data_IF_374684510395
#
_entry.id   IF_374684510395
#
_cell.length_a   1.000
_cell.length_b   1.000
_cell.length_c   1.000
_cell.angle_alpha   90.00
_cell.angle_beta   90.00
_cell.angle_gamma   90.00
#
_symmetry.space_group_name_H-M   'P 1'
#
loop_
_entity.id
_entity.type
_entity.pdbx_description
1 polymer ?
#
# COMPACT_ATOMS: atom_id res chain seq x y z
N UNK A 1 -18.15 4.64 0.49
CA UNK A 1 -16.72 5.19 1.65
C UNK A 1 -16.86 7.07 1.13
N UNK A 2 -17.24 8.06 1.91
CA UNK A 2 -17.59 9.38 1.28
C UNK A 2 -16.17 10.37 1.51
N UNK A 3 -16.77 10.84 -0.31
CA UNK A 3 -15.29 11.57 -0.83
C UNK A 3 -14.87 12.79 0.38
N UNK A 4 -16.02 13.19 1.08
CA UNK A 4 -15.96 14.33 1.68
C UNK A 4 -15.01 14.24 3.18
N UNK A 5 -14.84 12.91 3.49
CA UNK A 5 -13.33 13.22 4.84
C UNK A 5 -11.90 13.30 4.20
N UNK A 6 -11.27 13.91 3.17
CA UNK A 6 -10.03 13.78 2.64
C UNK A 6 -9.91 15.06 2.49
N UNK A 7 -10.36 16.02 3.17
CA UNK A 7 -10.04 17.60 3.55
C UNK A 7 -8.65 18.16 4.64
N UNK A 8 -8.38 16.43 5.13
CA UNK A 8 -7.62 16.72 6.07
C UNK A 8 -6.88 15.22 6.23
N UNK A 9 -6.68 14.85 5.32
CA UNK A 9 -5.98 13.10 5.29
C UNK A 9 -4.81 13.12 3.80
N UNK A 10 -3.88 13.09 4.75
CA UNK A 10 -2.50 12.42 3.93
C UNK A 10 -3.03 11.45 3.16
N UNK A 11 -2.53 11.37 1.56
CA UNK A 11 -2.64 10.30 0.96
C UNK A 11 -1.10 10.13 0.91
N UNK A 12 -0.40 8.98 1.40
CA UNK A 12 1.30 8.98 1.06
C UNK A 12 1.48 7.67 1.11
N UNK A 13 2.66 7.54 0.40
CA UNK A 13 2.70 6.04 -0.26
C UNK A 13 3.17 5.25 0.69
N UNK A 14 4.10 4.35 -0.03
CA UNK A 14 4.98 3.49 1.26
C UNK A 14 5.63 4.28 2.31
N UNK A 15 4.95 4.38 3.25
CA UNK A 15 5.76 4.90 4.49
C UNK A 15 6.72 4.24 5.83
N UNK A 16 7.94 4.31 5.67
CA UNK A 16 8.80 3.36 6.98
C UNK A 16 8.62 4.43 7.89
N UNK A 17 8.46 3.65 9.12
CA UNK A 17 8.47 3.88 10.18
C UNK A 17 8.83 5.11 11.02
N UNK A 18 10.22 5.61 10.60
CA UNK A 18 10.81 6.92 10.54
C UNK A 18 9.95 8.40 10.23
N UNK A 19 9.66 8.31 8.98
CA UNK A 19 8.45 9.05 8.43
C UNK A 19 6.86 9.10 8.80
N UNK A 20 6.46 8.00 9.02
CA UNK A 20 5.76 8.33 10.11
C UNK A 20 5.62 8.81 11.67
N UNK A 21 6.37 8.42 12.06
CA UNK A 21 6.84 9.49 13.58
C UNK A 21 7.23 11.05 13.21
N UNK A 22 7.78 11.13 12.05
CA UNK A 22 8.12 12.58 11.50
C UNK A 22 6.49 13.27 11.48
N UNK A 23 5.80 12.60 10.75
CA UNK A 23 4.35 12.88 10.34
C UNK A 23 3.32 13.48 11.80
N UNK A 24 3.60 12.01 12.69
CA UNK A 24 2.86 12.31 14.12
C UNK A 24 3.31 13.57 14.41
N UNK A 25 4.71 14.12 14.70
CA UNK A 25 5.56 15.30 15.09
C UNK A 25 5.09 16.38 14.70
N UNK A 26 4.58 16.38 13.42
CA UNK A 26 4.00 17.28 13.06
C UNK A 26 2.71 17.93 13.15
N UNK A 27 2.09 16.75 13.87
CA UNK A 27 0.43 17.06 14.32
C UNK A 27 -0.36 16.27 12.85
N UNK A 28 -0.02 15.36 12.32
CA UNK A 28 -0.68 14.80 11.38
C UNK A 28 -1.20 13.76 11.85
N UNK A 29 -2.85 13.44 12.06
CA UNK A 29 -3.43 12.41 13.08
C UNK A 29 -3.98 11.24 12.23
N UNK A 30 -3.98 11.47 11.05
CA UNK A 30 -5.10 10.64 9.83
C UNK A 30 -4.34 10.99 8.66
N UNK A 31 -3.40 9.32 8.50
CA UNK A 31 -2.63 8.75 7.74
C UNK A 31 -3.06 7.75 6.48
N UNK A 32 -3.02 7.55 5.62
CA UNK A 32 -3.11 6.77 4.72
C UNK A 32 -2.14 6.31 4.22
N UNK A 33 -2.00 4.53 4.53
CA UNK A 33 -0.75 4.07 3.95
C UNK A 33 -1.36 2.98 2.91
N UNK A 34 -0.75 3.53 1.89
CA UNK A 34 -1.18 2.18 0.49
C UNK A 34 0.09 0.93 0.59
N UNK A 35 -0.87 -0.28 0.43
CA UNK A 35 -0.45 -1.85 -0.35
C UNK A 35 0.88 -0.84 -1.35
N UNK A 36 1.83 -2.09 -1.80
CA UNK A 36 2.31 -1.80 -3.31
C UNK A 36 1.18 -2.52 -3.89
N UNK A 37 0.71 -2.35 -5.16
CA UNK A 37 0.79 -2.96 -6.17
C UNK A 37 0.68 -3.65 -6.48
N UNK A 38 0.19 -4.59 -7.58
CA UNK A 38 0.87 -6.10 -8.09
C UNK A 38 1.62 -5.97 -8.93
N UNK A 39 3.09 -5.15 -8.79
CA UNK A 39 4.18 -4.85 -9.68
C UNK A 39 4.33 -5.99 -10.51
N UNK A 40 4.23 -7.05 -10.40
CA UNK A 40 4.64 -8.36 -10.89
C UNK A 40 3.50 -8.19 -12.77
N UNK A 41 2.93 -7.27 -12.78
CA UNK A 41 1.74 -7.21 -14.00
C UNK A 41 2.36 -5.45 -14.50
N UNK A 42 3.54 -5.01 -14.22
CA UNK A 42 3.34 -3.75 -14.94
C UNK A 42 4.24 -4.29 -16.39
N UNK A 43 4.01 -3.42 -17.53
CA UNK A 43 4.72 -4.00 -18.97
C UNK A 43 6.29 -4.01 -18.75
N UNK A 44 6.99 -3.36 -18.05
CA UNK A 44 8.14 -3.75 -18.01
C UNK A 44 8.89 -5.23 -17.15
N UNK A 45 8.12 -5.57 -16.19
CA UNK A 45 8.27 -6.95 -15.67
C UNK A 45 7.77 -7.70 -16.45
N UNK A 46 6.25 -7.63 -16.94
CA UNK A 46 5.74 -8.48 -18.34
C UNK A 46 7.16 -9.09 -19.63
N UNK A 47 7.63 -7.56 -20.03
CA UNK A 47 8.80 -7.85 -21.07
C UNK A 47 9.85 -8.83 -20.65
N UNK A 48 10.19 -8.00 -19.45
CA UNK A 48 11.78 -8.90 -18.66
C UNK A 48 11.79 -10.18 -18.58
N UNK A 49 10.22 -10.67 -18.03
CA UNK A 49 9.87 -12.29 -18.06
C UNK A 49 9.62 -13.27 -18.90
N UNK A 50 9.42 -12.19 -19.85
CA UNK A 50 8.79 -13.02 -21.01
C UNK A 50 7.83 -13.58 -20.80
N UNK A 51 6.57 -12.94 -20.14
CA UNK A 51 5.62 -13.31 -19.87
C UNK A 51 4.53 -13.72 -20.92
N UNK A 52 4.33 -14.97 -21.02
CA UNK A 52 3.17 -15.68 -21.89
C UNK A 52 1.72 -15.07 -21.22
N UNK A 53 1.54 -14.29 -22.46
CA UNK A 53 -0.66 -13.90 -22.68
C UNK A 53 -0.48 -13.06 -21.65
N UNK A 54 0.44 -12.39 -20.99
CA UNK A 54 0.43 -10.95 -19.88
C UNK A 54 0.06 -11.34 -18.74
N UNK A 55 0.24 -13.02 -18.42
CA UNK A 55 0.23 -13.17 -17.15
C UNK A 55 1.22 -12.18 -16.37
N UNK A 56 0.84 -12.39 -14.99
CA UNK A 56 1.58 -11.18 -13.85
C UNK A 56 2.76 -12.10 -13.35
N UNK A 57 3.79 -11.84 -13.62
CA UNK A 57 5.42 -12.43 -12.70
C UNK A 57 4.84 -12.81 -11.16
N UNK A 58 4.53 -14.46 -11.00
CA UNK A 58 4.46 -14.69 -9.85
C UNK A 58 5.10 -14.17 -8.74
N UNK A 59 6.60 -14.91 -9.24
CA UNK A 59 7.63 -14.44 -8.12
C UNK A 59 7.67 -13.19 -7.32
N UNK A 60 7.49 -12.23 -8.32
CA UNK A 60 7.20 -10.61 -7.92
C UNK A 60 6.23 -10.43 -7.55
N UNK A 61 5.23 -10.96 -7.33
CA UNK A 61 3.61 -10.25 -6.53
C UNK A 61 3.83 -11.17 -5.24
N UNK A 62 4.29 -12.56 -5.23
CA UNK A 62 4.70 -13.19 -4.19
C UNK A 62 5.65 -12.29 -2.62
N UNK A 63 6.71 -11.85 -3.26
CA UNK A 63 7.65 -10.44 -3.36
C UNK A 63 6.79 -9.40 -1.96
N UNK A 64 5.88 -8.92 -3.06
CA UNK A 64 4.76 -7.78 -3.02
C UNK A 64 3.49 -8.36 -1.29
N UNK A 65 3.48 -9.67 -1.67
CA UNK A 65 2.75 -9.84 -0.88
C UNK A 65 3.04 -9.83 0.84
N UNK A 66 4.62 -10.69 0.75
CA UNK A 66 5.22 -10.78 1.89
C UNK A 66 5.67 -8.76 2.65
N UNK A 67 5.42 -8.26 1.60
CA UNK A 67 5.79 -6.86 1.73
C UNK A 67 5.08 -5.93 2.14
N UNK A 68 4.15 -6.28 1.77
CA UNK A 68 2.27 -5.52 2.27
C UNK A 68 2.23 -6.47 3.62
N UNK A 69 2.29 -7.85 3.40
CA UNK A 69 1.99 -8.55 5.36
C UNK A 69 2.63 -7.69 6.40
N UNK A 70 4.06 -7.71 5.99
CA UNK A 70 4.91 -7.05 6.81
C UNK A 70 4.57 -5.18 7.46
N UNK A 71 3.93 -4.45 5.78
CA UNK A 71 3.94 -3.41 6.49
C UNK A 71 2.53 -3.54 7.62
N UNK A 72 1.56 -4.79 7.31
CA UNK A 72 0.12 -3.97 8.35
C UNK A 72 0.46 -4.71 9.50
N UNK A 73 1.46 -5.24 9.61
CA UNK A 73 2.42 -5.47 11.29
C UNK A 73 2.92 -3.92 11.97
N UNK A 74 3.58 -3.35 10.67
CA UNK A 74 4.21 -1.86 11.46
C UNK A 74 3.19 -0.74 11.55
N UNK A 75 1.85 -0.90 10.44
CA UNK A 75 0.83 -0.18 11.06
C UNK A 75 0.14 -0.21 12.08
N UNK A 76 0.09 -1.50 12.31
CA UNK A 76 -0.56 -2.06 13.93
C UNK A 76 0.14 -1.45 14.96
N UNK A 77 1.81 -1.71 15.01
CA UNK A 77 2.73 -1.10 16.16
C UNK A 77 2.24 0.62 16.34
N UNK A 78 2.68 1.01 14.96
CA UNK A 78 2.44 2.52 15.16
C UNK A 78 0.80 3.21 15.57
N UNK A 79 -0.30 2.18 14.86
CA UNK A 79 -1.36 2.63 15.75
C UNK A 79 -1.48 2.48 17.46
N UNK A 80 -0.81 1.45 17.80
CA UNK A 80 -0.64 1.20 19.39
C UNK A 80 0.17 2.66 20.00
N UNK A 81 0.97 2.25 19.43
CA UNK A 81 2.50 3.61 20.02
C UNK A 81 1.96 5.16 19.59
N UNK A 82 1.37 5.70 18.98
CA UNK A 82 1.02 6.63 18.90
C UNK A 82 -0.59 6.96 19.19
N UNK A 83 0.14 7.39 20.44
CA UNK A 83 -1.80 7.83 20.89
C UNK A 83 -2.39 8.69 20.62
N UNK A 84 -3.59 8.65 19.85
CA UNK A 84 -4.16 9.30 18.92
C UNK A 84 -4.15 9.71 17.49
N UNK A 85 -3.05 9.23 17.07
CA UNK A 85 -2.95 8.67 15.69
C UNK A 85 -4.08 7.69 15.00
N UNK A 86 -4.16 7.95 13.73
CA UNK A 86 -5.27 6.84 12.73
C UNK A 86 -4.35 6.75 11.58
N UNK A 87 -3.41 5.54 12.07
CA UNK A 87 -3.26 4.86 10.51
C UNK A 87 -4.10 4.32 9.70
N UNK A 88 -4.36 4.76 8.52
CA UNK A 88 -5.66 3.18 7.52
C UNK A 88 -4.42 2.74 6.42
N UNK A 89 -5.47 1.35 6.50
CA UNK A 89 -4.51 1.01 4.89
C UNK A 89 -5.86 0.79 3.97
N UNK A 90 -4.59 0.87 2.83
CA UNK A 90 -5.54 0.48 1.64
C UNK A 90 -4.84 -0.09 0.90
N UNK A 91 -5.82 -1.43 0.28
CA UNK A 91 -5.29 -2.35 -0.37
C UNK A 91 -5.02 -2.07 -1.87
N UNK A 92 -4.34 -1.68 -2.34
CA UNK A 92 -4.16 -1.08 -3.61
C UNK A 92 -3.64 -2.46 -4.42
N UNK A 93 -3.29 -3.71 -3.76
CA UNK A 93 -2.88 -4.70 -4.37
C UNK A 93 -3.86 -5.36 -5.04
N UNK A 94 -5.20 -5.43 -3.81
CA UNK A 94 -6.45 -6.24 -4.35
C UNK A 94 -7.11 -5.54 -5.33
N UNK A 95 -7.04 -4.51 -5.43
CA UNK A 95 -7.75 -3.27 -5.60
C UNK A 95 -7.85 -3.56 -7.16
N UNK A 96 -6.00 -3.32 -7.87
CA UNK A 96 -5.81 -3.44 -8.63
C UNK A 96 -6.04 -5.14 -9.41
N UNK A 97 -5.67 -5.95 -8.40
CA UNK A 97 -5.76 -7.10 -8.98
C UNK A 97 -7.74 -7.44 -9.30
N UNK A 98 -8.56 -6.83 -8.81
CA UNK A 98 -9.96 -7.38 -9.59
C UNK A 98 -10.28 -6.58 -10.31
N UNK A 99 -9.37 -4.86 -10.61
CA UNK A 99 -9.69 -4.17 -11.64
C UNK A 99 -9.34 -5.09 -13.05
N UNK A 100 -8.04 -5.24 -12.74
CA UNK A 100 -7.81 -6.72 -14.32
C UNK A 100 -8.15 -7.81 -14.32
N UNK A 101 -9.04 -8.19 -13.61
CA UNK A 101 -9.81 -9.79 -13.49
C UNK A 101 -10.83 -9.14 -14.07
N UNK A 102 -11.50 -8.31 -14.21
CA UNK A 102 -12.83 -7.76 -14.22
C UNK A 102 -12.57 -6.93 -15.98
N UNK A 103 -12.26 -7.46 -16.82
CA UNK A 103 -11.70 -7.21 -18.24
C UNK A 103 -12.26 -8.15 -19.02
#
# INVERSE_FOLDING_TARGET
MNILGFKHLGLIGVLPNESSKNLYNANVRKVIVMWLAPIGCAPHYLWQYQSKNGKCVKEINDMINEFNFAMRYMVQELNQELADANFIFCDAFEASMEIMKNR
#
